data_IF_733346695531
#
_entry.id   IF_733346695531
#
_cell.length_a   1.000
_cell.length_b   1.000
_cell.length_c   1.000
_cell.angle_alpha   90.00
_cell.angle_beta   90.00
_cell.angle_gamma   90.00
#
_symmetry.space_group_name_H-M   'P 1'
#
loop_
_entity.id
_entity.type
_entity.pdbx_description
1 polymer ?
#
# COMPACT_ATOMS: atom_id res chain seq x y z
N UNK A 1 -8.68 42.25 12.99
CA UNK A 1 -8.25 42.61 11.77
C UNK A 1 -7.06 41.71 11.51
N UNK A 2 -5.74 42.05 12.05
CA UNK A 2 -4.51 41.00 11.94
C UNK A 2 -4.89 40.01 11.77
N UNK A 3 -5.64 39.49 13.16
CA UNK A 3 -5.46 37.90 13.10
C UNK A 3 -6.67 37.30 11.89
N UNK A 4 -7.27 37.44 11.68
CA UNK A 4 -8.11 36.77 10.63
C UNK A 4 -6.98 37.37 9.00
N UNK A 5 -6.69 37.80 8.99
CA UNK A 5 -5.26 38.28 7.53
C UNK A 5 -4.28 37.15 7.93
N UNK A 6 -3.82 36.55 9.30
CA UNK A 6 -2.69 35.77 9.66
C UNK A 6 -3.31 34.31 9.52
N UNK A 7 -4.68 34.45 9.73
CA UNK A 7 -5.44 32.77 9.24
C UNK A 7 -5.39 32.60 7.92
N UNK A 8 -5.75 33.72 7.09
CA UNK A 8 -6.24 33.55 5.81
C UNK A 8 -4.41 33.42 4.83
N UNK A 9 -3.83 34.04 5.17
CA UNK A 9 -2.16 33.71 5.01
C UNK A 9 -1.77 32.47 5.25
N UNK A 10 -2.32 32.15 6.54
CA UNK A 10 -1.57 30.55 6.79
C UNK A 10 -2.24 29.70 6.03
N UNK A 11 -3.28 29.57 5.42
CA UNK A 11 -4.00 28.69 4.97
C UNK A 11 -3.53 28.44 3.39
N UNK A 12 -3.32 29.94 2.76
CA UNK A 12 -2.77 29.77 1.44
C UNK A 12 -1.45 29.57 1.40
N UNK A 13 -1.00 30.19 2.20
CA UNK A 13 0.73 29.19 1.99
C UNK A 13 0.37 27.30 2.25
N UNK A 14 -0.22 27.51 2.99
CA UNK A 14 -0.87 25.34 3.44
C UNK A 14 -1.00 24.78 1.96
N UNK A 15 -2.07 25.87 1.46
CA UNK A 15 -2.71 24.62 0.27
C UNK A 15 -1.25 25.63 -0.93
N UNK A 16 -0.44 26.04 -0.63
CA UNK A 16 1.07 26.02 -1.81
C UNK A 16 1.59 25.21 -1.59
N UNK A 17 1.90 24.77 -0.22
CA UNK A 17 2.59 23.86 0.47
C UNK A 17 2.13 22.19 -0.46
N UNK A 18 1.06 22.08 -0.38
CA UNK A 18 0.62 20.94 -0.43
C UNK A 18 0.38 20.74 -2.17
N UNK A 19 0.30 22.20 -2.97
CA UNK A 19 0.21 21.73 -4.36
C UNK A 19 1.77 22.02 -5.01
N UNK A 20 2.59 21.88 -4.10
CA UNK A 20 4.07 22.24 -4.61
C UNK A 20 5.20 20.88 -4.26
N UNK A 21 4.15 19.70 -3.12
CA UNK A 21 4.38 18.51 -3.10
C UNK A 21 3.83 17.43 -4.20
N UNK A 22 2.93 17.62 -3.98
CA UNK A 22 1.69 17.42 -4.67
C UNK A 22 2.63 16.89 -6.32
N UNK A 23 3.28 18.39 -6.96
CA UNK A 23 3.93 18.53 -8.40
C UNK A 23 4.99 17.93 -8.53
N UNK A 24 5.77 18.11 -7.41
CA UNK A 24 7.06 17.03 -7.02
C UNK A 24 6.97 15.50 -6.48
N UNK A 25 5.22 15.27 -6.36
CA UNK A 25 5.85 13.70 -6.17
C UNK A 25 4.99 13.00 -7.85
N UNK A 26 4.56 13.86 -8.16
CA UNK A 26 4.06 13.75 -9.78
C UNK A 26 5.30 13.74 -10.69
N UNK A 27 6.28 14.55 -10.64
CA UNK A 27 7.49 15.03 -11.13
C UNK A 27 8.47 13.84 -10.91
N UNK A 28 8.72 13.30 -9.62
CA UNK A 28 9.85 12.43 -9.52
C UNK A 28 8.53 10.88 -9.83
N UNK A 29 7.56 10.20 -9.78
CA UNK A 29 7.20 9.67 -10.58
C UNK A 29 7.30 9.29 -12.16
N UNK A 30 7.37 10.26 -12.98
CA UNK A 30 8.12 10.20 -14.20
C UNK A 30 9.29 9.48 -14.43
N UNK A 31 10.55 10.67 -13.61
CA UNK A 31 11.55 10.09 -13.62
C UNK A 31 12.02 8.62 -12.79
N UNK A 32 10.97 7.98 -11.97
CA UNK A 32 10.47 6.62 -11.73
C UNK A 32 10.59 5.59 -13.06
N UNK A 33 9.35 6.05 -13.75
CA UNK A 33 9.44 5.25 -15.17
C UNK A 33 9.83 5.38 -16.12
N UNK A 34 11.16 5.74 -16.53
CA UNK A 34 12.33 5.57 -17.52
C UNK A 34 12.88 4.76 -16.90
N UNK A 35 13.72 4.73 -15.93
CA UNK A 35 14.52 3.55 -14.83
C UNK A 35 13.70 2.30 -14.42
N UNK A 36 12.58 2.31 -14.46
CA UNK A 36 12.18 0.97 -14.37
C UNK A 36 12.56 0.08 -15.49
N UNK A 37 11.67 0.89 -16.54
CA UNK A 37 11.90 -0.10 -17.92
C UNK A 37 13.58 -0.06 -18.00
N UNK A 38 14.09 0.54 -18.15
CA UNK A 38 15.52 0.49 -17.82
C UNK A 38 16.16 -0.92 -17.35
N UNK A 39 15.77 -1.25 -15.74
CA UNK A 39 15.74 -2.30 -15.14
C UNK A 39 15.39 -3.46 -15.85
N UNK A 40 13.91 -3.22 -16.38
CA UNK A 40 13.16 -4.43 -16.92
C UNK A 40 13.85 -5.25 -17.92
N UNK A 41 14.56 -4.44 -18.48
CA UNK A 41 15.42 -4.61 -19.89
C UNK A 41 16.41 -5.46 -19.69
N UNK A 42 17.09 -4.73 -18.58
CA UNK A 42 18.48 -5.70 -17.85
C UNK A 42 17.87 -7.00 -17.29
N UNK A 43 16.52 -6.76 -16.79
CA UNK A 43 15.80 -7.97 -16.19
C UNK A 43 15.60 -9.03 -17.34
N UNK A 44 15.54 -8.21 -18.32
CA UNK A 44 14.97 -9.60 -19.47
C UNK A 44 16.14 -10.22 -19.77
N UNK A 45 17.38 -9.24 -20.24
CA UNK A 45 18.81 -9.95 -20.97
C UNK A 45 19.39 -10.90 -19.60
N UNK A 46 18.72 -10.78 -18.59
CA UNK A 46 19.93 -11.69 -17.52
C UNK A 46 18.69 -12.62 -17.28
N UNK A 47 17.32 -13.03 -17.79
CA UNK A 47 16.57 -13.88 -17.76
C UNK A 47 17.11 -14.60 -18.83
N UNK A 48 17.19 -14.17 -20.18
CA UNK A 48 17.33 -14.56 -21.10
C UNK A 48 16.44 -15.67 -21.93
N UNK A 49 16.35 -16.94 -22.39
CA UNK A 49 15.44 -17.81 -22.67
C UNK A 49 14.97 -18.40 -21.12
N UNK A 50 15.73 -18.72 -19.99
CA UNK A 50 15.83 -19.18 -18.58
C UNK A 50 15.64 -18.58 -17.72
N UNK A 51 14.54 -18.91 -16.42
CA UNK A 51 15.37 -17.79 -15.23
C UNK A 51 16.50 -18.55 -14.25
N UNK A 52 16.12 -19.68 -14.78
CA UNK A 52 17.26 -20.83 -13.73
C UNK A 52 18.62 -20.20 -13.57
N UNK A 53 19.09 -19.81 -14.59
CA UNK A 53 20.60 -20.04 -14.99
C UNK A 53 21.01 -18.27 -14.60
N UNK A 54 20.29 -17.41 -14.01
CA UNK A 54 20.88 -16.47 -13.72
C UNK A 54 19.41 -15.97 -12.09
N UNK A 55 19.50 -17.09 -11.28
CA UNK A 55 17.84 -16.79 -10.91
C UNK A 55 18.50 -16.11 -9.29
N UNK A 56 19.45 -15.98 -8.93
CA UNK A 56 19.57 -15.40 -7.65
C UNK A 56 19.95 -14.33 -8.26
N UNK A 57 20.33 -13.16 -8.91
CA UNK A 57 20.92 -11.97 -9.46
C UNK A 57 19.33 -11.75 -10.15
N UNK A 58 18.32 -12.51 -10.58
CA UNK A 58 16.93 -12.24 -10.63
C UNK A 58 16.04 -11.53 -9.69
N UNK A 59 16.66 -12.53 -8.53
CA UNK A 59 15.70 -12.32 -7.59
C UNK A 59 16.23 -10.98 -6.50
N UNK A 60 17.39 -11.33 -6.81
CA UNK A 60 17.84 -9.74 -5.56
C UNK A 60 17.28 -8.81 -6.72
N UNK A 61 17.37 -8.37 -7.91
CA UNK A 61 17.27 -7.37 -8.63
C UNK A 61 15.58 -6.90 -8.41
N UNK A 62 14.95 -7.97 -8.67
CA UNK A 62 13.04 -7.92 -8.36
C UNK A 62 12.77 -7.76 -6.74
N UNK A 63 13.64 -7.81 -5.58
CA UNK A 63 13.51 -6.95 -4.63
C UNK A 63 13.47 -5.86 -5.01
N UNK A 64 13.79 -4.43 -5.88
CA UNK A 64 13.61 -3.38 -5.77
C UNK A 64 12.33 -3.36 -6.54
N UNK A 65 11.19 -3.90 -7.09
CA UNK A 65 10.06 -3.87 -7.26
C UNK A 65 9.00 -4.85 -6.70
N UNK A 66 9.07 -5.63 -5.78
CA UNK A 66 8.42 -5.93 -5.03
C UNK A 66 8.96 -7.46 -3.93
N UNK A 67 8.18 -6.57 -2.89
CA UNK A 67 8.72 -7.72 -1.62
C UNK A 67 8.11 -9.03 -1.82
N UNK A 68 7.25 -9.72 -2.91
CA UNK A 68 6.33 -10.82 -2.78
C UNK A 68 7.72 -11.74 -3.19
N UNK A 69 8.58 -12.63 -2.68
CA UNK A 69 9.06 -13.69 -3.27
C UNK A 69 8.25 -14.23 -4.19
N UNK A 70 8.89 -14.53 -5.55
CA UNK A 70 8.31 -15.20 -6.70
C UNK A 70 8.84 -16.46 -7.18
N UNK A 71 8.28 -17.18 -7.40
CA UNK A 71 8.31 -18.35 -8.29
C UNK A 71 9.12 -18.31 -9.45
N UNK A 72 10.02 -19.25 -9.70
CA UNK A 72 10.78 -19.35 -11.13
C UNK A 72 9.85 -18.82 -12.60
N UNK A 73 8.83 -19.94 -12.08
CA UNK A 73 7.74 -20.21 -13.16
C UNK A 73 7.02 -18.70 -13.12
N UNK A 74 6.88 -17.76 -12.17
CA UNK A 74 6.09 -16.40 -11.96
C UNK A 74 7.41 -15.46 -12.57
N UNK A 75 8.41 -15.55 -12.33
CA UNK A 75 9.76 -14.93 -12.77
C UNK A 75 9.32 -15.03 -14.43
N UNK A 76 9.63 -16.22 -15.00
CA UNK A 76 9.25 -15.98 -16.48
C UNK A 76 8.24 -15.63 -17.17
N UNK A 77 6.74 -15.72 -16.49
CA UNK A 77 5.84 -15.11 -16.68
C UNK A 77 5.46 -13.55 -16.50
N UNK A 78 6.24 -12.99 -15.74
CA UNK A 78 6.66 -11.43 -15.73
C UNK A 78 7.73 -10.32 -16.48
N UNK A 79 8.62 -11.82 -16.88
CA UNK A 79 9.40 -11.12 -17.39
C UNK A 79 9.70 -11.45 -18.91
N UNK A 80 8.76 -12.33 -19.39
CA UNK A 80 9.21 -13.17 -20.61
C UNK A 80 7.65 -12.64 -21.82
N UNK A 81 6.77 -12.60 -20.77
CA UNK A 81 5.26 -12.30 -21.41
C UNK A 81 5.16 -10.73 -21.36
N UNK A 82 4.96 -10.06 -22.88
CA UNK A 82 4.65 -8.74 -23.14
C UNK A 82 3.42 -8.04 -21.99
N UNK A 83 4.27 -6.76 -21.38
CA UNK A 83 2.80 -6.43 -20.37
C UNK A 83 2.42 -7.29 -19.04
N UNK A 84 2.54 -8.36 -19.01
CA UNK A 84 2.63 -8.94 -17.29
C UNK A 84 3.78 -8.00 -16.66
N UNK A 85 4.85 -7.41 -17.10
CA UNK A 85 5.81 -6.54 -15.95
C UNK A 85 4.68 -5.68 -15.29
N UNK A 86 3.58 -4.59 -16.07
CA UNK A 86 3.49 -3.95 -15.49
C UNK A 86 2.66 -4.16 -14.41
N UNK A 87 1.69 -5.60 -13.77
CA UNK A 87 1.16 -5.85 -13.28
C UNK A 87 1.83 -6.58 -12.07
N UNK A 88 3.40 -6.43 -11.95
CA UNK A 88 4.91 -7.41 -10.85
C UNK A 88 4.01 -6.40 -9.62
N UNK A 89 4.17 -5.41 -9.92
CA UNK A 89 4.05 -4.11 -8.33
C UNK A 89 2.28 -4.58 -8.00
N UNK A 90 1.70 -4.16 -8.41
CA UNK A 90 0.15 -5.05 -7.99
C UNK A 90 0.20 -6.25 -7.41
N UNK A 91 0.69 -6.88 -8.29
CA UNK A 91 0.60 -8.45 -7.70
C UNK A 91 1.52 -8.75 -6.34
N UNK A 92 2.73 -7.80 -6.35
CA UNK A 92 3.66 -7.96 -5.31
C UNK A 92 2.69 -7.69 -3.85
N UNK A 93 2.42 -6.35 -4.02
CA UNK A 93 0.94 -5.79 -2.92
C UNK A 93 0.25 -6.33 -2.72
N UNK A 94 -0.66 -7.60 -3.35
CA UNK A 94 -1.78 -7.94 -3.44
C UNK A 94 -1.12 -9.46 -2.76
N UNK A 95 -0.02 -9.90 -2.47
CA UNK A 95 0.32 -11.39 -2.40
C UNK A 95 -0.46 -11.98 -1.16
N UNK A 96 -1.40 -10.90 -0.32
CA UNK A 96 -2.09 -12.07 0.56
C UNK A 96 -3.20 -12.39 -0.04
N UNK A 97 -4.02 -11.90 -1.10
CA UNK A 97 -4.97 -12.57 -1.42
C UNK A 97 -5.28 -12.69 -2.56
N UNK A 98 -4.16 -12.61 -3.88
CA UNK A 98 -3.87 -13.32 -5.08
C UNK A 98 -2.73 -13.80 -5.49
N UNK A 99 -3.34 -14.92 -5.86
CA UNK A 99 -2.28 -15.51 -7.01
C UNK A 99 -2.60 -15.84 -8.28
N UNK A 100 -1.22 -16.74 -8.92
CA UNK A 100 -2.13 -16.44 -10.71
C UNK A 100 -1.76 -17.90 -10.78
N UNK A 101 -3.23 -18.61 -11.42
CA UNK A 101 -3.22 -19.69 -12.23
C UNK A 101 -2.99 -19.75 -13.39
N UNK A 102 -1.74 -20.38 -13.57
CA UNK A 102 -1.17 -20.93 -14.61
C UNK A 102 -2.12 -21.55 -15.97
N UNK A 103 -2.44 -22.60 -15.80
CA UNK A 103 -3.29 -23.18 -16.33
C UNK A 103 -4.50 -22.64 -17.09
N UNK A 104 -5.13 -21.17 -16.63
CA UNK A 104 -5.83 -20.31 -17.19
C UNK A 104 -4.70 -18.99 -17.49
N UNK A 105 -4.12 -18.75 -17.25
CA UNK A 105 -3.37 -17.02 -16.91
C UNK A 105 -4.00 -16.14 -16.62
N UNK A 106 -4.73 -16.31 -15.45
CA UNK A 106 -5.30 -15.32 -14.32
C UNK A 106 -4.76 -15.14 -13.58
N UNK A 107 -5.19 -14.20 -13.09
CA UNK A 107 -5.26 -13.82 -11.50
C UNK A 107 -6.62 -14.23 -10.50
N UNK A 108 -6.19 -14.95 -9.79
CA UNK A 108 -7.30 -15.82 -8.90
C UNK A 108 -6.82 -15.95 -7.58
N UNK A 109 -8.44 -15.30 -7.11
CA UNK A 109 -8.34 -15.12 -5.40
C UNK A 109 -7.53 -16.41 -4.85
N UNK A 110 -6.71 -16.76 -3.97
CA UNK A 110 -6.46 -17.56 -2.86
C UNK A 110 -7.89 -18.17 -2.48
N UNK A 111 -7.50 -19.45 -2.05
CA UNK A 111 -8.55 -20.72 -1.59
C UNK A 111 -8.80 -19.76 -0.44
N UNK A 112 -8.64 -19.09 0.18
CA UNK A 112 -9.28 -18.63 1.74
C UNK A 112 -10.16 -17.12 1.46
N UNK A 113 -9.94 -16.93 -0.10
CA UNK A 113 -10.50 -15.45 -0.70
C UNK A 113 -11.24 -16.01 -1.71
N UNK A 114 -11.52 -17.23 -1.91
CA UNK A 114 -11.99 -17.63 -3.40
C UNK A 114 -13.73 -17.00 -3.64
N UNK A 115 -14.22 -16.92 -2.40
CA UNK A 115 -15.43 -16.76 -2.39
C UNK A 115 -16.13 -15.72 -1.72
N UNK A 116 -17.60 -14.51 -2.36
CA UNK A 116 -17.64 -13.84 -1.70
C UNK A 116 -18.05 -13.68 -0.59
N UNK A 117 -17.87 -14.77 0.09
CA UNK A 117 -18.92 -14.95 1.35
C UNK A 117 -17.41 -14.63 2.11
N UNK A 118 -16.14 -15.26 1.76
CA UNK A 118 -15.23 -15.09 2.74
C UNK A 118 -14.33 -13.87 2.38
N UNK A 119 -14.73 -13.30 1.60
CA UNK A 119 -14.23 -11.97 1.06
C UNK A 119 -15.13 -10.74 2.02
N UNK A 120 -16.22 -11.40 2.63
CA UNK A 120 -17.46 -10.19 3.18
C UNK A 120 -16.61 -10.41 4.52
N UNK A 121 -16.47 -11.42 4.84
CA UNK A 121 -16.00 -11.66 6.30
C UNK A 121 -14.91 -11.08 6.71
N UNK A 122 -13.60 -10.86 5.60
CA UNK A 122 -12.28 -10.64 5.86
C UNK A 122 -13.00 -8.78 5.86
N UNK A 123 -13.65 -8.88 5.06
CA UNK A 123 -13.47 -6.66 4.50
C UNK A 123 -14.66 -6.18 6.25
N UNK A 124 -15.65 -7.63 6.80
CA UNK A 124 -16.30 -7.10 7.92
C UNK A 124 -15.46 -7.22 9.12
N UNK A 125 -14.27 -7.96 9.25
CA UNK A 125 -13.42 -7.78 10.45
C UNK A 125 -12.32 -6.66 10.21
N UNK A 126 -12.11 -6.30 9.16
CA UNK A 126 -11.18 -5.39 8.99
C UNK A 126 -11.96 -3.74 9.23
N UNK A 127 -13.14 -3.65 8.50
CA UNK A 127 -14.05 -2.70 9.23
C UNK A 127 -14.74 -2.85 10.77
N UNK A 128 -14.96 -4.00 10.93
CA UNK A 128 -15.06 -3.75 12.57
C UNK A 128 -13.84 -3.16 13.45
N UNK A 129 -12.98 -3.73 13.16
CA UNK A 129 -11.05 -3.53 13.73
C UNK A 129 -10.79 -1.76 13.46
N UNK A 130 -11.49 -2.07 12.38
CA UNK A 130 -10.98 0.07 12.10
C UNK A 130 -12.06 0.41 12.89
N UNK A 131 -13.43 0.76 12.90
CA UNK A 131 -14.46 1.36 13.80
C UNK A 131 -13.85 1.27 15.19
N UNK A 132 -13.65 -0.11 15.64
CA UNK A 132 -13.54 0.21 17.12
C UNK A 132 -12.34 0.37 17.73
N UNK A 133 -10.86 0.75 17.03
CA UNK A 133 -10.02 1.12 17.13
C UNK A 133 -9.64 2.92 16.70
N UNK A 134 -10.41 2.98 15.76
CA UNK A 134 -10.19 4.63 15.32
C UNK A 134 -11.09 5.41 16.58
N UNK A 135 -12.61 4.58 16.58
CA UNK A 135 -13.08 5.19 17.55
C UNK A 135 -12.76 5.57 19.02
N UNK A 136 -12.71 4.46 19.47
CA UNK A 136 -11.40 4.68 20.64
C UNK A 136 -10.13 5.08 20.83
N UNK A 137 -9.41 5.32 19.74
CA UNK A 137 -8.58 6.19 19.86
C UNK A 137 -8.99 7.34 19.59
N UNK A 138 -9.61 7.86 19.09
CA UNK A 138 -10.43 9.50 18.84
C UNK A 138 -10.85 9.88 20.42
N UNK A 139 -11.32 9.06 21.04
CA UNK A 139 -11.99 9.11 22.51
C UNK A 139 -11.27 9.71 23.03
N UNK A 140 -9.93 9.05 23.18
CA UNK A 140 -8.55 8.95 24.08
C UNK A 140 -8.06 10.00 23.65
N UNK A 141 -7.85 10.62 22.79
CA UNK A 141 -7.38 11.85 22.20
C UNK A 141 -8.23 13.05 22.78
N UNK A 142 -9.58 12.78 22.68
CA UNK A 142 -10.30 13.87 22.90
C UNK A 142 -10.95 14.17 24.33
N UNK A 143 -10.75 13.07 25.23
CA UNK A 143 -11.40 12.67 26.14
C UNK A 143 -9.81 12.98 27.56
N UNK A 144 -8.87 12.72 27.40
CA UNK A 144 -7.39 12.75 27.96
C UNK A 144 -6.68 13.92 27.79
N UNK A 145 -6.79 15.24 27.89
CA UNK A 145 -5.77 16.09 27.87
C UNK A 145 -4.79 16.05 28.35
N UNK A 146 -3.48 16.28 27.60
CA UNK A 146 -1.77 15.60 28.05
C UNK A 146 -1.26 16.26 29.30
N UNK A 147 -1.98 17.58 29.01
CA UNK A 147 -1.25 18.31 30.20
C UNK A 147 -2.54 18.95 31.24
N UNK A 148 -2.92 19.12 32.65
CA UNK A 148 -3.44 19.34 33.75
C UNK A 148 -3.36 21.12 33.18
N UNK A 149 -4.59 22.26 33.94
CA UNK A 149 -4.87 23.44 33.88
C UNK A 149 -3.37 23.95 34.07
N UNK A 150 -2.31 23.27 35.13
CA UNK A 150 -1.48 23.76 35.96
C UNK A 150 -0.06 23.73 35.23
N UNK A 151 0.36 23.06 33.85
CA UNK A 151 1.03 22.81 33.04
C UNK A 151 2.04 21.37 33.79
N UNK A 152 1.68 20.84 34.71
CA UNK A 152 2.02 19.29 34.62
C UNK A 152 1.62 18.61 33.87
N UNK A 153 2.20 17.65 33.68
CA UNK A 153 1.39 16.33 32.91
C UNK A 153 0.34 15.30 33.74
N UNK A 154 -0.72 15.40 33.29
CA UNK A 154 -1.53 14.49 32.89
C UNK A 154 -1.06 13.12 33.67
N UNK A 155 -1.31 12.06 34.54
CA UNK A 155 -1.01 11.19 35.40
C UNK A 155 -1.81 10.30 34.28
N UNK A 156 -2.42 10.42 33.57
CA UNK A 156 -3.49 9.50 32.83
C UNK A 156 -3.09 9.95 31.21
N UNK A 157 -2.21 11.08 30.94
CA UNK A 157 -1.36 11.88 29.80
C UNK A 157 -1.16 10.52 28.59
N UNK A 158 -0.86 9.24 29.06
CA UNK A 158 0.05 7.87 28.51
C UNK A 158 -1.25 7.65 27.72
N UNK A 159 -2.45 7.58 28.52
CA UNK A 159 -3.61 7.33 27.69
C UNK A 159 -3.82 8.28 26.48
N UNK A 160 -3.63 9.45 26.20
CA UNK A 160 -3.62 10.27 25.06
C UNK A 160 -2.58 10.00 24.17
N UNK A 161 -1.32 9.55 24.11
CA UNK A 161 -0.63 8.93 23.20
C UNK A 161 -1.03 7.08 22.96
N UNK A 162 -2.08 6.71 23.61
CA UNK A 162 -2.35 5.28 23.20
C UNK A 162 -3.17 5.59 22.32
N UNK A 163 -3.88 7.00 22.42
CA UNK A 163 -5.02 7.36 21.44
C UNK A 163 -4.84 7.13 19.93
N UNK A 164 -3.24 8.18 19.73
CA UNK A 164 -2.93 8.55 18.56
C UNK A 164 -2.59 7.46 18.26
N UNK A 165 -1.86 6.53 18.75
CA UNK A 165 -1.04 4.98 18.46
C UNK A 165 -2.60 4.39 17.67
N UNK A 166 -3.90 4.36 18.46
CA UNK A 166 -4.85 3.81 18.25
C UNK A 166 -5.60 3.88 16.57
N UNK A 167 -5.45 5.21 16.95
CA UNK A 167 -5.85 5.73 15.48
C UNK A 167 -4.93 5.88 14.12
N UNK A 168 -3.24 5.72 14.62
CA UNK A 168 -2.57 5.14 12.86
C UNK A 168 -3.02 3.42 12.64
N UNK A 169 -3.26 2.41 13.73
CA UNK A 169 -3.61 1.23 13.71
C UNK A 169 -4.89 1.25 12.84
N UNK A 170 -5.73 2.39 13.52
CA UNK A 170 -7.30 2.36 12.52
C UNK A 170 -6.93 2.79 10.63
N UNK A 171 -6.11 3.85 10.64
CA UNK A 171 -5.36 4.36 9.38
C UNK A 171 -4.98 3.00 8.39
N UNK A 172 -4.17 2.29 9.26
CA UNK A 172 -3.44 0.78 8.87
C UNK A 172 -4.51 0.04 8.28
N UNK A 173 -5.70 0.22 9.26
CA UNK A 173 -6.45 -1.67 8.78
C UNK A 173 -7.72 -1.02 7.96
N UNK A 174 -7.60 0.34 7.60
CA UNK A 174 -7.82 1.03 5.92
C UNK A 174 -7.68 0.85 4.75
N UNK A 175 -6.46 1.33 5.16
CA UNK A 175 -5.49 0.46 4.39
C UNK A 175 -5.44 -0.92 3.95
N UNK A 176 -5.18 -1.90 5.11
CA UNK A 176 -5.42 -2.91 4.62
C UNK A 176 -6.80 -3.69 4.09
N UNK A 177 -7.69 -2.86 3.76
CA UNK A 177 -9.37 -3.22 3.74
C UNK A 177 -9.46 -2.84 1.99
N UNK A 178 -8.33 -1.76 1.78
CA UNK A 178 -8.85 -1.44 0.42
C UNK A 178 -7.96 -1.83 -0.69
N UNK A 179 -7.00 -3.19 -0.20
CA UNK A 179 -6.22 -4.00 -0.70
C UNK A 179 -6.87 -4.93 -1.06
N UNK A 180 -8.02 -5.35 -0.41
CA UNK A 180 -8.73 -6.08 -1.02
C UNK A 180 -9.73 -5.67 -1.88
N UNK A 181 -10.19 -4.57 -1.65
CA UNK A 181 -10.74 -4.01 -3.44
C UNK A 181 -10.18 -3.64 -4.46
N UNK A 182 -8.64 -3.80 -4.21
CA UNK A 182 -7.73 -3.65 -5.46
C UNK A 182 -7.78 -5.04 -5.52
N UNK A 183 -7.68 -6.35 -5.03
CA UNK A 183 -7.01 -7.70 -4.89
C UNK A 183 -8.70 -8.24 -5.93
N UNK A 184 -9.68 -7.60 -5.60
CA UNK A 184 -10.86 -7.47 -6.72
C UNK A 184 -11.00 -6.74 -7.97
N UNK A 185 -10.22 -5.82 -7.86
CA UNK A 185 -9.79 -5.15 -9.55
C UNK A 185 -8.70 -6.02 -10.12
N UNK A 186 -7.77 -6.56 -9.73
CA UNK A 186 -6.88 -7.52 -10.38
C UNK A 186 -7.24 -8.41 -10.95
N UNK A 187 -7.89 -8.89 -10.14
CA UNK A 187 -8.72 -10.31 -10.51
C UNK A 187 -9.56 -10.36 -11.55
N UNK A 188 -9.78 -9.04 -11.72
CA UNK A 188 -10.62 -8.83 -12.92
C UNK A 188 -9.95 -8.61 -14.42
N UNK A 189 -8.55 -8.62 -14.11
CA UNK A 189 -7.81 -7.91 -15.31
C UNK A 189 -7.53 -9.56 -16.17
N UNK A 190 -7.20 -9.42 -16.99
CA UNK A 190 -6.37 -11.11 -17.74
C UNK A 190 -5.48 -10.59 -17.85
N UNK A 191 -4.29 -11.79 -17.63
CA UNK A 191 -3.02 -11.24 -18.21
C UNK A 191 -2.96 -11.69 -19.70
N UNK A 192 -1.82 -10.90 -20.26
CA UNK A 192 -2.09 -10.78 -21.65
C UNK A 192 -1.09 -11.86 -21.94
#
# INVERSE_FOLDING_TARGET
MIQELATVISIVVGIAGVVALVHRILLQSMVSGMKQFELFRQLQELCGSDARNNLAAIRVALTCFTKRELTTTEIELFLLVPGAFSFLRSYGKLRRYVTIDFNSNEFVFKPEFDSKRKQMIEWGKLVGLYLTSGTLGAMLVLAVPITLNTGKLNPWGSLHIAGYFLCLVAIFLLFMGMKLDDAKRLVKKKLP
#
